data_IF_826311109030
#
_entry.id   IF_826311109030
#
_cell.length_a   1.000
_cell.length_b   1.000
_cell.length_c   1.000
_cell.angle_alpha   90.00
_cell.angle_beta   90.00
_cell.angle_gamma   90.00
#
_symmetry.space_group_name_H-M   'P 1'
#
loop_
_entity.id
_entity.type
_entity.pdbx_description
1 polymer ?
#
# COMPACT_ATOMS: atom_id res chain seq x y z
N UNK A 1 -7.02 -16.84 18.88
CA UNK A 1 -8.17 -15.90 17.92
C UNK A 1 -7.30 -15.23 16.56
N UNK A 2 -8.11 -14.91 15.49
CA UNK A 2 -7.97 -14.58 14.01
C UNK A 2 -7.53 -13.31 14.39
N UNK A 3 -7.04 -11.91 13.90
CA UNK A 3 -6.65 -10.71 13.34
C UNK A 3 -6.88 -10.28 11.90
N UNK A 4 -8.42 -9.52 11.73
CA UNK A 4 -8.95 -9.40 10.70
C UNK A 4 -8.22 -7.97 10.45
N UNK A 5 -7.40 -8.05 9.49
CA UNK A 5 -6.77 -6.62 9.43
C UNK A 5 -7.62 -6.25 7.58
N UNK A 6 -7.71 -4.97 7.80
CA UNK A 6 -8.72 -3.86 6.28
C UNK A 6 -7.26 -3.81 5.69
N UNK A 7 -7.46 -4.15 3.96
CA UNK A 7 -6.80 -3.21 3.22
C UNK A 7 -7.88 -2.04 2.04
N UNK A 8 -7.61 -0.73 2.93
CA UNK A 8 -8.19 0.24 2.11
C UNK A 8 -7.11 1.38 1.26
N UNK A 9 -8.16 1.62 0.15
CA UNK A 9 -7.31 2.92 -0.42
C UNK A 9 -8.33 2.92 -2.07
N UNK A 10 -7.63 3.88 -2.89
CA UNK A 10 -8.44 4.22 -4.22
C UNK A 10 -8.52 2.74 -4.88
N UNK A 11 -8.91 2.90 -5.84
CA UNK A 11 -9.17 1.32 -7.34
C UNK A 11 -7.76 2.39 -7.66
N UNK A 12 -7.31 0.71 -8.12
CA UNK A 12 -6.21 0.84 -8.89
C UNK A 12 -4.62 1.02 -8.10
N UNK A 13 -4.94 0.92 -6.73
CA UNK A 13 -3.47 1.05 -5.91
C UNK A 13 -3.45 0.32 -5.60
N UNK A 14 -3.39 -1.12 -5.62
CA UNK A 14 -2.56 -2.49 -5.50
C UNK A 14 -2.98 -3.12 -4.48
N UNK A 15 -4.03 -3.06 -3.95
CA UNK A 15 -4.46 -3.52 -2.59
C UNK A 15 -5.03 -4.88 -2.35
N UNK A 16 -5.40 -6.14 -3.65
CA UNK A 16 -5.10 -6.69 -3.99
C UNK A 16 -3.61 -7.49 -4.11
N UNK A 17 -2.87 -6.76 -4.74
CA UNK A 17 -1.68 -7.26 -5.18
C UNK A 17 -0.92 -7.08 -4.08
N UNK A 18 -1.03 -6.25 -2.99
CA UNK A 18 -0.45 -6.13 -1.84
C UNK A 18 -0.67 -7.25 -0.72
N UNK A 19 -1.99 -7.71 -0.90
CA UNK A 19 -2.75 -8.84 0.18
C UNK A 19 -2.03 -10.06 -0.57
N UNK A 20 -2.00 -10.47 -1.58
CA UNK A 20 -1.14 -11.43 -2.38
C UNK A 20 0.16 -11.91 -1.82
N UNK A 21 1.20 -10.44 -1.65
CA UNK A 21 2.30 -10.19 -1.64
C UNK A 21 2.65 -10.74 -0.20
N UNK A 22 1.73 -10.12 0.92
CA UNK A 22 1.62 -10.24 2.44
C UNK A 22 1.47 -11.90 3.06
N UNK A 23 0.24 -12.08 2.08
CA UNK A 23 0.14 -13.99 1.97
C UNK A 23 1.26 -14.32 1.12
N UNK A 24 2.21 -14.48 0.91
CA UNK A 24 3.36 -14.80 -0.12
C UNK A 24 3.00 -15.49 -1.14
N UNK A 25 1.76 -15.06 -1.78
CA UNK A 25 1.21 -15.66 -2.98
C UNK A 25 1.74 -14.65 -4.27
N UNK A 26 1.51 -15.62 -5.34
CA UNK A 26 1.70 -15.10 -6.86
C UNK A 26 0.58 -14.53 -7.04
N UNK A 27 0.36 -13.27 -8.04
CA UNK A 27 -0.94 -12.67 -8.51
C UNK A 27 -1.87 -13.81 -9.44
N UNK A 28 -1.35 -14.58 -10.03
CA UNK A 28 -1.44 -15.88 -10.84
C UNK A 28 -1.93 -17.23 -9.94
N UNK A 29 -2.01 -17.06 -8.50
CA UNK A 29 -1.91 -18.42 -7.52
C UNK A 29 -3.62 -18.60 -8.20
N UNK A 30 -4.41 -19.57 -7.84
CA UNK A 30 -5.26 -20.21 -6.96
C UNK A 30 -6.42 -19.59 -6.17
N UNK A 31 -5.24 -19.10 -5.03
CA UNK A 31 -5.72 -18.39 -4.07
C UNK A 31 -5.84 -17.18 -3.71
N UNK A 32 -5.44 -16.39 -5.24
CA UNK A 32 -4.53 -14.80 -4.85
C UNK A 32 -6.38 -14.29 -4.98
N UNK A 33 -6.20 -12.87 -4.30
CA UNK A 33 -7.03 -11.88 -4.28
C UNK A 33 -6.77 -11.35 -6.01
N UNK A 34 -8.13 -11.49 -6.83
CA UNK A 34 -8.50 -10.92 -8.23
C UNK A 34 -7.22 -9.84 -8.33
N UNK A 35 -6.70 -9.32 -9.33
CA UNK A 35 -5.75 -8.40 -9.87
C UNK A 35 -6.40 -7.65 -10.80
N UNK A 36 -6.78 -6.65 -11.33
CA UNK A 36 -7.52 -5.75 -12.32
C UNK A 36 -7.33 -4.21 -11.86
N UNK A 37 -7.37 -3.34 -13.20
CA UNK A 37 -7.16 -2.01 -13.38
C UNK A 37 -8.61 -1.59 -13.09
N UNK A 38 -9.74 -2.62 -13.47
CA UNK A 38 -11.13 -2.03 -13.42
C UNK A 38 -11.15 -2.98 -11.50
N UNK A 39 -11.98 -2.01 -10.85
CA UNK A 39 -12.32 -2.48 -10.22
C UNK A 39 -13.11 -3.66 -9.54
N UNK A 40 -12.33 -4.47 -9.37
CA UNK A 40 -13.14 -6.03 -9.61
C UNK A 40 -13.95 -6.66 -8.44
N UNK A 41 -14.05 -5.75 -7.51
CA UNK A 41 -14.31 -5.59 -5.99
C UNK A 41 -15.79 -4.79 -5.33
N UNK A 42 -17.03 -5.26 -5.62
CA UNK A 42 -17.94 -4.52 -5.14
C UNK A 42 -18.63 -4.88 -3.81
N UNK A 43 -17.63 -5.94 -3.13
CA UNK A 43 -18.09 -6.41 -2.06
C UNK A 43 -16.39 -6.61 -1.33
N UNK A 44 -16.46 -6.66 0.26
CA UNK A 44 -15.51 -7.05 1.39
C UNK A 44 -15.10 -8.64 0.81
N UNK A 45 -14.15 -8.73 0.49
CA UNK A 45 -13.13 -10.31 0.52
C UNK A 45 -12.45 -10.63 1.37
N UNK A 46 -12.38 -11.44 2.12
CA UNK A 46 -11.46 -11.89 3.24
C UNK A 46 -10.54 -13.35 2.60
N UNK A 47 -9.44 -13.02 3.09
CA UNK A 47 -8.87 -14.03 2.49
C UNK A 47 -7.49 -14.50 3.24
N UNK A 48 -8.06 -15.76 4.31
CA UNK A 48 -7.01 -16.29 5.16
C UNK A 48 -5.13 -15.88 4.75
N UNK A 49 -4.57 -16.13 5.88
CA UNK A 49 -2.95 -16.48 5.48
C UNK A 49 -2.64 -18.03 5.18
N UNK A 50 -2.35 -18.25 4.62
CA UNK A 50 -2.33 -19.88 4.12
C UNK A 50 -1.28 -20.52 5.04
N UNK A 51 -0.03 -19.66 5.74
CA UNK A 51 0.45 -20.09 6.77
C UNK A 51 -0.22 -20.61 8.32
N UNK A 52 -0.34 -21.51 8.71
CA UNK A 52 -0.99 -21.50 9.79
C UNK A 52 -0.74 -21.20 11.05
N UNK A 53 0.53 -20.96 11.19
CA UNK A 53 1.06 -19.95 11.86
C UNK A 53 0.93 -18.77 12.02
N UNK A 54 -0.10 -17.97 11.66
CA UNK A 54 -0.40 -16.61 10.97
C UNK A 54 -1.81 -16.26 11.09
N UNK A 55 -2.38 -16.61 12.37
CA UNK A 55 -3.70 -16.29 12.39
C UNK A 55 -4.42 -14.56 11.72
N UNK A 56 -3.68 -14.67 10.19
CA UNK A 56 -4.48 -13.14 10.00
C UNK A 56 -4.98 -13.93 9.07
N UNK A 57 -6.51 -12.78 8.88
CA UNK A 57 -6.98 -12.67 7.65
C UNK A 57 -7.43 -11.24 7.07
N UNK A 58 -7.05 -11.06 5.59
CA UNK A 58 -6.59 -9.87 5.23
C UNK A 58 -8.03 -9.82 4.21
N UNK A 59 -8.64 -8.72 4.13
CA UNK A 59 -9.97 -8.42 3.62
C UNK A 59 -9.33 -6.95 2.84
N UNK A 60 -10.04 -7.16 1.59
CA UNK A 60 -10.09 -6.29 0.37
C UNK A 60 -11.19 -5.76 0.33
N UNK A 61 -11.06 -4.27 0.87
CA UNK A 61 -11.95 -3.36 1.04
C UNK A 61 -12.20 -2.56 -0.28
N UNK A 62 -13.36 -2.66 -1.04
CA UNK A 62 -13.94 -1.28 -1.76
C UNK A 62 -13.48 -0.35 -1.97
N UNK A 63 -12.68 0.07 -3.05
CA UNK A 63 -11.96 1.57 -3.30
C UNK A 63 -12.79 2.58 -2.71
N UNK A 64 -12.42 3.40 -2.37
CA UNK A 64 -13.04 4.74 -1.57
C UNK A 64 -13.04 5.85 -3.25
N UNK A 65 -14.14 6.15 -3.61
CA UNK A 65 -13.95 6.93 -4.81
C UNK A 65 -14.51 6.02 -6.28
N UNK A 66 -15.36 4.83 -6.18
CA UNK A 66 -15.97 4.18 -6.95
C UNK A 66 -17.67 4.19 -6.41
N UNK A 67 -17.75 4.40 -5.55
CA UNK A 67 -19.00 4.25 -4.19
C UNK A 67 -19.71 5.70 -4.52
N UNK A 68 -21.35 6.13 -4.70
CA UNK A 68 -21.16 7.21 -4.77
C UNK A 68 -21.49 7.34 -3.18
N UNK A 69 -20.77 7.63 -2.31
CA UNK A 69 -20.45 7.76 -1.36
C UNK A 69 -19.69 8.62 -0.31
N UNK A 70 -20.07 9.82 -0.07
CA UNK A 70 -19.48 10.73 0.33
C UNK A 70 -18.16 9.93 1.54
N UNK A 71 -16.89 10.73 1.28
CA UNK A 71 -15.49 9.96 2.05
C UNK A 71 -16.03 10.26 3.40
N UNK A 72 -16.72 10.73 4.18
CA UNK A 72 -16.85 10.81 5.62
C UNK A 72 -17.75 9.61 5.96
N UNK A 73 -18.36 9.03 5.52
CA UNK A 73 -19.14 7.94 5.59
C UNK A 73 -18.69 6.75 5.06
N UNK A 74 -17.82 6.61 3.90
CA UNK A 74 -17.57 5.24 3.50
C UNK A 74 -16.81 4.25 4.68
N UNK A 75 -15.90 5.06 5.52
CA UNK A 75 -15.43 4.12 7.04
C UNK A 75 -16.59 3.37 7.43
N UNK A 76 -17.50 4.11 8.22
CA UNK A 76 -19.09 3.16 8.63
C UNK A 76 -19.55 2.61 7.26
N UNK A 77 -20.04 2.89 6.25
CA UNK A 77 -20.40 2.17 5.11
C UNK A 77 -19.82 0.92 4.67
N UNK A 78 -18.67 0.92 4.68
CA UNK A 78 -17.54 -0.41 4.63
C UNK A 78 -17.52 -1.39 5.91
N UNK A 79 -18.02 -0.83 6.91
CA UNK A 79 -17.95 -1.30 8.32
C UNK A 79 -16.34 -1.50 8.78
N UNK A 80 -15.37 -0.37 8.35
CA UNK A 80 -14.05 -0.64 8.68
C UNK A 80 -14.00 -0.80 10.64
N UNK A 81 -14.94 -0.39 11.28
CA UNK A 81 -14.71 -0.08 13.23
C UNK A 81 -14.55 -1.59 13.02
N UNK A 82 -15.07 -2.98 12.45
CA UNK A 82 -15.04 -4.11 12.87
C UNK A 82 -13.85 -4.59 13.00
N UNK A 83 -12.50 -3.94 12.20
CA UNK A 83 -11.52 -5.01 12.08
C UNK A 83 -10.60 -4.38 13.21
N UNK A 84 -9.53 -5.45 13.53
CA UNK A 84 -8.58 -5.13 14.38
C UNK A 84 -7.18 -4.20 13.67
N UNK A 85 -7.08 -3.61 12.51
CA UNK A 85 -6.21 -3.06 12.18
C UNK A 85 -6.43 -2.57 10.45
N UNK A 86 -6.33 -1.08 10.06
CA UNK A 86 -6.29 -0.65 9.01
C UNK A 86 -5.50 -0.21 8.33
N UNK A 87 -5.10 -1.20 7.51
CA UNK A 87 -4.18 -0.55 5.93
C UNK A 87 -4.40 0.40 5.13
N UNK A 88 -3.81 1.99 5.02
CA UNK A 88 -4.75 2.67 4.28
C UNK A 88 -3.75 2.72 2.92
N UNK A 89 -3.74 2.42 1.87
CA UNK A 89 -3.08 2.64 0.46
C UNK A 89 -3.12 3.46 -0.01
N UNK A 90 -1.89 4.33 -0.05
CA UNK A 90 -2.11 6.03 -0.56
C UNK A 90 -1.37 5.22 -2.05
N UNK A 91 -2.06 6.33 -3.41
CA UNK A 91 -1.04 6.04 -4.11
C UNK A 91 -0.27 7.81 -4.50
N UNK A 92 -0.15 8.59 -5.13
CA UNK A 92 0.72 9.85 -5.88
C UNK A 92 0.33 11.05 -4.48
N UNK A 93 -1.31 10.81 -4.37
CA UNK A 93 -2.02 11.62 -3.94
C UNK A 93 -2.55 11.33 -2.53
N UNK A 94 -2.84 11.90 -1.80
CA UNK A 94 -3.70 11.80 -0.16
C UNK A 94 -4.61 12.33 -0.47
N UNK A 95 -6.27 11.55 -0.35
CA UNK A 95 -7.26 11.54 -0.55
C UNK A 95 -8.00 12.38 0.83
N UNK A 96 -8.98 12.98 0.17
CA UNK A 96 -9.91 13.66 1.42
C UNK A 96 -10.49 11.94 2.31
N UNK A 97 -11.14 11.12 1.42
CA UNK A 97 -10.88 9.61 1.87
C UNK A 97 -9.95 9.18 2.89
N UNK A 98 -8.66 9.17 2.08
CA UNK A 98 -7.86 8.45 3.31
C UNK A 98 -7.58 9.23 4.59
N UNK A 99 -7.63 10.84 4.47
CA UNK A 99 -8.06 11.43 5.59
C UNK A 99 -9.33 10.98 6.91
N UNK A 100 -10.53 11.09 5.87
CA UNK A 100 -11.37 10.51 6.64
C UNK A 100 -11.36 8.69 7.43
N UNK A 101 -10.67 8.11 6.80
CA UNK A 101 -10.29 6.77 7.21
C UNK A 101 -9.24 6.62 8.96
N UNK A 102 -8.25 8.02 7.95
CA UNK A 102 -7.48 7.62 9.43
C UNK A 102 -8.02 8.12 11.26
N UNK A 103 -8.84 9.72 10.35
CA UNK A 103 -9.28 10.46 11.54
C UNK A 103 -10.25 9.74 12.33
N UNK A 104 -11.16 8.78 11.37
CA UNK A 104 -12.00 7.72 11.90
C UNK A 104 -11.28 6.85 12.46
N UNK A 105 -10.46 5.84 11.90
CA UNK A 105 -9.91 4.83 12.89
C UNK A 105 -9.31 5.42 14.25
N UNK A 106 -8.63 6.22 14.22
CA UNK A 106 -8.36 7.14 15.28
C UNK A 106 -9.58 7.70 16.55
N UNK A 107 -10.54 7.79 16.07
CA UNK A 107 -11.77 8.01 16.64
C UNK A 107 -12.09 6.75 17.50
N UNK A 108 -12.21 5.61 16.58
CA UNK A 108 -12.38 4.11 16.95
C UNK A 108 -10.98 3.42 17.49
N UNK A 109 -10.50 3.84 17.88
CA UNK A 109 -9.29 3.15 18.04
C UNK A 109 -9.12 2.21 17.88
N UNK A 110 -8.85 2.14 16.68
CA UNK A 110 -7.93 1.07 15.45
C UNK A 110 -7.22 1.80 15.16
N UNK A 111 -6.13 0.76 15.57
CA UNK A 111 -4.35 1.12 14.62
C UNK A 111 -4.90 1.30 13.09
N UNK A 112 -4.32 2.38 12.65
CA UNK A 112 -4.38 2.35 11.49
C UNK A 112 -2.64 2.62 10.99
N UNK A 113 -2.24 2.26 9.70
CA UNK A 113 -1.09 2.33 8.79
C UNK A 113 -1.22 2.85 7.48
N UNK A 114 -0.32 3.95 7.50
CA UNK A 114 -0.42 4.24 6.04
C UNK A 114 0.73 3.96 4.99
N UNK A 115 0.28 3.42 3.83
CA UNK A 115 1.13 2.60 2.90
C UNK A 115 1.37 2.95 1.85
N UNK A 116 2.68 3.60 1.20
CA UNK A 116 2.20 3.99 -0.11
C UNK A 116 3.13 2.95 -1.00
N UNK A 117 2.22 2.18 -1.98
CA UNK A 117 2.17 1.21 -3.24
C UNK A 117 3.23 1.89 -4.21
N UNK A 118 3.41 0.98 -4.89
CA UNK A 118 4.60 1.03 -6.34
C UNK A 118 5.35 1.91 -6.35
N UNK A 119 5.89 1.84 -5.07
CA UNK A 119 7.65 2.60 -4.55
C UNK A 119 8.17 2.54 -6.05
N UNK A 120 8.45 1.39 -5.97
CA UNK A 120 9.72 0.86 -7.58
C UNK A 120 9.16 1.72 -8.43
N UNK A 121 7.71 1.88 -9.42
CA UNK A 121 7.84 2.30 -10.57
C UNK A 121 7.62 3.91 -10.21
N UNK A 122 7.61 4.63 -9.18
CA UNK A 122 8.07 5.83 -8.69
C UNK A 122 9.35 6.66 -8.54
N UNK A 123 10.04 5.26 -8.07
CA UNK A 123 11.78 5.85 -8.26
C UNK A 123 12.08 5.47 -10.09
N UNK A 124 11.56 4.44 -10.49
CA UNK A 124 11.48 4.38 -12.00
C UNK A 124 11.38 5.55 -13.00
N UNK A 125 10.11 6.00 -12.15
CA UNK A 125 10.00 7.43 -13.39
C UNK A 125 10.95 8.35 -13.12
N UNK A 126 11.06 8.36 -11.46
CA UNK A 126 11.83 9.75 -10.98
C UNK A 126 13.17 9.69 -11.80
N UNK A 127 13.67 8.36 -11.58
CA UNK A 127 15.11 7.86 -13.15
C UNK A 127 14.60 8.56 -14.35
N UNK A 128 13.53 7.91 -14.73
CA UNK A 128 13.57 8.33 -16.57
C UNK A 128 13.68 10.20 -16.45
N UNK A 129 12.69 10.74 -15.57
CA UNK A 129 12.60 12.36 -15.38
C UNK A 129 14.07 13.19 -15.30
N UNK A 130 15.40 12.03 -14.71
CA UNK A 130 16.11 12.68 -14.26
C UNK A 130 17.25 12.47 -15.68
N UNK A 131 16.97 11.76 -16.92
CA UNK A 131 17.23 11.28 -18.22
C UNK A 131 17.83 10.35 -18.27
N UNK A 132 17.77 9.42 -17.46
CA UNK A 132 18.14 7.64 -17.13
C UNK A 132 17.44 7.25 -18.17
N UNK A 133 17.91 6.63 -19.46
CA UNK A 133 17.62 5.92 -20.83
C UNK A 133 17.21 4.42 -19.96
N UNK A 134 16.07 3.80 -19.55
CA UNK A 134 16.01 2.97 -18.85
C UNK A 134 16.17 1.61 -20.04
N UNK A 135 15.90 1.73 -21.08
CA UNK A 135 16.03 0.94 -22.53
C UNK A 135 17.33 0.70 -22.98
N UNK A 136 17.93 1.77 -22.82
CA UNK A 136 19.40 1.40 -23.61
C UNK A 136 21.03 2.01 -22.14
N UNK A 137 20.70 1.92 -21.12
CA UNK A 137 21.52 1.57 -20.14
C UNK A 137 21.95 0.47 -19.83
N UNK A 138 23.28 0.43 -20.08
CA UNK A 138 24.33 -1.01 -19.49
C UNK A 138 24.35 -1.15 -17.88
N UNK A 139 23.29 -0.64 -17.08
CA UNK A 139 23.08 -0.57 -15.87
C UNK A 139 23.99 0.51 -15.41
N UNK A 140 24.69 1.12 -15.58
CA UNK A 140 25.36 2.11 -15.19
C UNK A 140 24.86 3.57 -14.29
N UNK A 141 23.99 3.90 -15.40
CA UNK A 141 23.34 5.41 -15.00
C UNK A 141 22.55 4.79 -14.31
N UNK A 142 21.71 3.30 -14.27
CA UNK A 142 20.52 2.82 -13.20
C UNK A 142 21.56 3.24 -11.57
N UNK A 143 22.26 2.98 -11.74
CA UNK A 143 22.87 2.20 -10.23
C UNK A 143 23.70 3.69 -10.07
N UNK A 144 23.54 4.93 -10.52
CA UNK A 144 24.45 6.04 -10.22
C UNK A 144 23.36 6.87 -9.75
N UNK A 145 22.01 6.83 -10.44
CA UNK A 145 21.03 7.75 -10.32
C UNK A 145 20.22 6.89 -8.96
N UNK A 146 19.99 5.87 -9.05
CA UNK A 146 18.63 5.36 -8.33
C UNK A 146 18.61 5.86 -6.44
N UNK A 147 19.89 5.54 -5.86
CA UNK A 147 20.17 6.49 -4.81
C UNK A 147 19.70 8.14 -4.94
N UNK A 148 19.42 8.97 -5.58
CA UNK A 148 19.06 10.16 -5.74
C UNK A 148 17.21 10.08 -5.94
N UNK A 149 17.07 9.47 -6.85
CA UNK A 149 15.99 8.99 -7.22
C UNK A 149 14.88 8.26 -6.04
N UNK A 150 15.79 7.60 -5.27
CA UNK A 150 14.83 7.17 -4.09
C UNK A 150 14.79 8.03 -2.68
N UNK A 151 15.74 9.06 -2.49
CA UNK A 151 15.76 9.90 -1.59
C UNK A 151 14.78 11.01 -2.09
N UNK A 152 14.82 11.34 -3.48
CA UNK A 152 13.69 12.42 -4.18
C UNK A 152 12.16 11.26 -3.94
N UNK A 153 11.68 10.16 -3.95
CA UNK A 153 10.86 9.83 -3.99
C UNK A 153 10.31 9.95 -2.40
N UNK A 154 11.13 9.72 -1.66
CA UNK A 154 11.22 9.53 0.07
C UNK A 154 10.53 11.07 0.48
N UNK A 155 11.85 12.10 0.20
CA UNK A 155 11.20 13.21 0.63
C UNK A 155 9.69 13.69 0.09
N UNK A 156 9.53 13.58 -1.27
CA UNK A 156 8.10 14.09 -1.57
C UNK A 156 7.02 13.35 -1.24
N UNK A 157 7.32 12.12 -0.98
CA UNK A 157 6.12 11.30 -0.07
C UNK A 157 6.08 11.80 1.48
N UNK A 158 6.58 11.94 1.95
CA UNK A 158 6.98 12.69 3.16
C UNK A 158 6.39 13.74 3.47
N UNK A 159 6.64 14.61 2.45
CA UNK A 159 6.21 15.96 2.59
C UNK A 159 4.97 15.94 2.61
N UNK A 160 4.75 15.24 0.56
CA UNK A 160 2.84 15.60 1.19
C UNK A 160 1.82 14.71 1.71
N UNK A 161 2.37 13.64 2.64
CA UNK A 161 1.71 13.05 3.70
C UNK A 161 1.59 13.72 4.82
N UNK A 162 2.58 14.48 5.19
CA UNK A 162 2.93 15.47 6.57
C UNK A 162 1.87 16.49 6.65
N UNK A 163 2.30 17.14 5.19
CA UNK A 163 1.35 18.41 5.00
C UNK A 163 -0.13 17.92 5.14
N UNK A 164 -0.13 16.93 3.86
CA UNK A 164 -2.15 16.66 4.48
C UNK A 164 -2.39 16.13 5.73
N UNK A 165 -1.81 15.75 6.24
CA UNK A 165 -2.11 15.46 7.75
C UNK A 165 -2.08 16.30 8.52
N UNK A 166 -1.16 17.74 8.77
CA UNK A 166 -1.35 18.66 9.57
C UNK A 166 -2.28 19.70 8.80
N UNK A 167 -2.84 19.46 7.75
CA UNK A 167 -3.89 20.24 7.06
C UNK A 167 -5.13 19.69 7.85
N UNK A 168 -5.18 18.51 7.90
CA UNK A 168 -6.29 17.88 8.57
C UNK A 168 -6.61 17.85 10.53
N UNK A 169 -5.63 18.49 11.28
CA UNK A 169 -5.39 18.36 12.23
C UNK A 169 -5.40 16.99 12.59
N UNK A 170 -4.60 16.45 11.82
CA UNK A 170 -4.14 14.70 12.15
C UNK A 170 -2.59 14.49 13.10
N UNK A 171 -2.29 14.19 13.94
CA UNK A 171 -1.19 13.48 14.24
C UNK A 171 -0.10 12.82 13.50
N UNK A 172 0.97 13.46 13.32
CA UNK A 172 1.86 12.48 12.08
C UNK A 172 2.04 11.35 12.64
N UNK A 173 2.08 10.32 10.83
CA UNK A 173 1.87 9.30 11.53
C UNK A 173 3.33 8.72 9.99
N UNK A 174 3.76 7.47 10.87
CA UNK A 174 4.64 6.90 9.34
C UNK A 174 3.74 6.35 8.53
N UNK A 175 4.53 6.22 7.42
CA UNK A 175 4.25 6.14 6.10
C UNK A 175 5.40 5.25 5.47
N UNK A 176 4.81 3.83 5.40
CA UNK A 176 5.48 2.86 4.57
C UNK A 176 5.68 2.71 3.31
N UNK A 177 6.48 2.69 2.48
CA UNK A 177 6.77 3.10 1.36
C UNK A 177 7.18 1.37 0.56
N UNK A 178 6.48 0.48 -0.27
CA UNK A 178 6.77 -0.26 -0.26
C UNK A 178 6.65 -0.91 -1.83
N UNK A 179 7.19 -1.80 -2.42
CA UNK A 179 7.04 -2.54 -3.67
C UNK A 179 6.40 -3.66 -3.36
N UNK A 180 5.36 -4.27 -4.53
CA UNK A 180 4.99 -5.90 -4.08
C UNK A 180 5.59 -6.60 -4.03
N UNK A 181 6.68 -6.72 -5.36
CA UNK A 181 7.78 -7.60 -5.67
C UNK A 181 8.82 -8.01 -4.72
N UNK A 182 9.11 -6.69 -3.50
CA UNK A 182 9.84 -6.95 -2.47
C UNK A 182 9.29 -7.55 -1.31
N UNK A 183 8.27 -7.27 -0.72
CA UNK A 183 6.99 -7.45 -0.11
C UNK A 183 7.18 -9.31 0.05
N UNK A 184 6.61 -9.65 -1.35
CA UNK A 184 6.39 -10.84 -1.43
C UNK A 184 8.04 -11.70 -1.44
N UNK A 185 8.62 -11.13 -2.06
CA UNK A 185 10.54 -11.83 -1.46
C UNK A 185 10.82 -11.62 -0.21
N UNK A 186 10.29 -10.88 0.68
CA UNK A 186 10.61 -10.59 1.84
C UNK A 186 9.71 -11.84 3.08
N UNK A 187 8.50 -11.91 2.71
CA UNK A 187 7.51 -12.94 3.07
C UNK A 187 7.91 -14.71 2.67
N UNK A 188 8.29 -14.56 1.30
CA UNK A 188 8.82 -15.96 0.98
C UNK A 188 10.18 -16.41 1.11
N UNK A 189 10.87 -15.54 2.02
CA UNK A 189 12.30 -16.47 2.77
C UNK A 189 13.08 -16.16 1.50
N UNK A 190 12.85 -15.47 0.76
CA UNK A 190 13.91 -15.60 -0.86
C UNK A 190 14.85 -13.98 -0.54
N UNK A 191 16.27 -14.21 -0.72
CA UNK A 191 17.11 -13.11 -0.74
C UNK A 191 16.93 -12.49 -1.74
N UNK A 192 16.26 -10.74 -1.13
CA UNK A 192 15.31 -9.77 -1.79
C UNK A 192 16.22 -9.39 -3.53
N UNK A 193 15.15 -10.08 -5.00
CA UNK A 193 15.48 -10.17 -6.07
C UNK A 193 15.71 -8.72 -6.44
N UNK A 194 15.65 -7.55 -5.43
CA UNK A 194 16.44 -6.30 -5.42
C UNK A 194 16.33 -5.37 -4.37
N UNK A 195 17.57 -4.84 -4.27
CA UNK A 195 17.81 -4.27 -3.06
C UNK A 195 16.42 -3.57 -2.21
N UNK A 196 16.70 -4.11 -1.16
CA UNK A 196 14.83 -3.74 0.13
C UNK A 196 15.20 -1.88 -0.42
N UNK A 197 13.69 -1.84 -1.07
CA UNK A 197 13.63 -0.40 -1.62
C UNK A 197 13.61 0.56 -0.89
N UNK A 198 12.81 0.46 0.23
CA UNK A 198 12.61 1.64 1.48
C UNK A 198 12.11 0.45 2.66
N UNK A 199 10.87 0.20 2.99
CA UNK A 199 10.72 -0.14 4.41
C UNK A 199 10.19 -1.50 4.18
N UNK A 200 10.08 -2.36 3.31
CA UNK A 200 9.50 -3.69 3.35
C UNK A 200 9.56 -4.59 4.46
N UNK A 201 10.62 -4.43 5.20
CA UNK A 201 11.14 -5.51 5.89
C UNK A 201 10.11 -4.83 7.29
N UNK A 202 9.90 -3.60 7.31
CA UNK A 202 9.03 -2.99 8.53
C UNK A 202 7.76 -3.31 8.52
N UNK A 203 6.84 -3.41 7.14
CA UNK A 203 5.87 -3.52 7.09
C UNK A 203 5.26 -5.52 7.24
N UNK A 204 6.59 -6.37 7.10
CA UNK A 204 5.82 -7.71 6.86
C UNK A 204 6.18 -8.14 8.73
#
# INVERSE_FOLDING_TARGET
GHSHIAVTGRAGCGKSSLINALRGLTNNDHQAAATGVVETTTQVAGYPDPDPEKPFIWYDIPGAGTLNIPDWQYFITQGLFVFNCIIVLIDIRFSATDIAIIDNSRRFNIPSYIVRSKANQHVLNIMDDMGCDLMTDDGTQRKEMLPVARERFISETHQNVSENLVKAELPPQRVYMVSKDNVAAFVGGRQTVRDPIIDEEQLV
#
